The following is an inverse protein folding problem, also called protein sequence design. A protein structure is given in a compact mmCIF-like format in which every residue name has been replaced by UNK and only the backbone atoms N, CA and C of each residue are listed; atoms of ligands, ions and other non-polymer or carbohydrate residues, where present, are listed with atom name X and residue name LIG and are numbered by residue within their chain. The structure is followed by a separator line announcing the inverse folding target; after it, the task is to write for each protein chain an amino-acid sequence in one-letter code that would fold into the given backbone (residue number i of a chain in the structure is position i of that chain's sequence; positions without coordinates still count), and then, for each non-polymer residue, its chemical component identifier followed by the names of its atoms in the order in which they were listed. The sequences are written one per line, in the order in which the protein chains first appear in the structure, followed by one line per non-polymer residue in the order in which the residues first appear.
data_IF_387786271479
#
_entry.id   IF_387786271479
#
_cell.length_a   1.000
_cell.length_b   1.000
_cell.length_c   1.000
_cell.angle_alpha   90.00
_cell.angle_beta   90.00
_cell.angle_gamma   90.00
#
_symmetry.space_group_name_H-M   'P 1'
#
loop_
_entity.id
_entity.type
_entity.pdbx_description
1 polymer ?
#
# COMPACT_ATOMS: atom_id res chain seq x y z
N UNK A 1 -1.67 6.02 9.96
CA UNK A 1 -1.61 5.00 8.67
C UNK A 1 -3.28 4.34 8.76
N UNK A 2 -4.13 4.29 7.45
CA UNK A 2 -4.94 3.52 7.05
C UNK A 2 -4.99 2.12 7.64
N UNK A 3 -3.59 1.22 7.28
CA UNK A 3 -3.77 -0.05 7.93
C UNK A 3 -3.20 -0.10 9.28
N UNK A 4 -2.92 0.87 10.54
CA UNK A 4 -2.41 0.60 11.45
C UNK A 4 -4.03 1.04 12.20
N UNK A 5 -4.61 1.62 11.46
CA UNK A 5 -6.42 2.04 11.99
C UNK A 5 -7.22 1.97 10.57
N UNK A 6 -8.63 1.13 11.01
CA UNK A 6 -9.53 1.28 9.86
C UNK A 6 -9.27 0.04 9.25
N UNK A 7 -8.98 -0.50 8.00
CA UNK A 7 -8.58 -0.87 7.20
C UNK A 7 -8.01 -2.20 7.69
N UNK A 8 -6.47 -1.95 8.26
CA UNK A 8 -5.85 -3.00 8.73
C UNK A 8 -6.12 -4.27 9.71
N UNK A 9 -6.97 -3.39 10.93
CA UNK A 9 -7.58 -3.96 11.94
C UNK A 9 -8.84 -5.11 11.34
N UNK A 10 -9.58 -4.02 10.36
CA UNK A 10 -11.02 -4.97 10.24
C UNK A 10 -10.52 -6.21 9.28
N UNK A 11 -9.90 -5.87 8.41
CA UNK A 11 -8.99 -6.91 7.27
C UNK A 11 -8.72 -8.15 7.77
N UNK A 12 -7.77 -7.71 9.22
CA UNK A 12 -7.19 -9.12 9.70
C UNK A 12 -8.14 -9.81 10.46
N UNK A 13 -9.39 -8.68 11.19
CA UNK A 13 -10.44 -10.15 12.15
C UNK A 13 -11.20 -10.14 11.25
N UNK A 14 -11.60 -9.87 9.56
CA UNK A 14 -12.20 -10.54 9.32
C UNK A 14 -11.86 -12.00 8.32
N UNK A 15 -10.22 -11.84 8.09
CA UNK A 15 -10.01 -13.04 7.67
C UNK A 15 -9.94 -14.12 8.94
N UNK A 16 -9.11 -13.65 9.65
CA UNK A 16 -9.28 -14.59 11.37
C UNK A 16 -10.53 -15.29 11.36
N UNK A 17 -11.72 -14.57 11.32
CA UNK A 17 -13.16 -15.15 11.19
C UNK A 17 -13.42 -15.60 10.35
N UNK A 18 -12.59 -15.99 8.91
CA UNK A 18 -12.69 -17.02 8.10
C UNK A 18 -11.58 -17.87 8.06
N UNK A 19 -11.34 -18.06 9.12
CA UNK A 19 -10.29 -18.92 9.24
C UNK A 19 -9.12 -19.21 8.96
N UNK A 20 -8.33 -17.64 8.24
CA UNK A 20 -7.16 -17.54 8.12
C UNK A 20 -6.05 -17.27 9.09
N UNK A 21 -5.08 -17.72 9.15
CA UNK A 21 -3.87 -17.29 10.20
C UNK A 21 -3.28 -16.18 9.60
N UNK A 22 -3.15 -14.87 10.45
CA UNK A 22 -2.77 -13.79 9.53
C UNK A 22 -1.48 -13.13 10.37
N UNK A 23 -0.27 -13.47 9.42
CA UNK A 23 0.74 -12.15 10.25
C UNK A 23 0.93 -10.92 9.36
N UNK A 24 0.49 -9.63 10.86
CA UNK A 24 -0.02 -8.29 10.40
C UNK A 24 1.13 -7.47 10.96
N UNK A 25 1.67 -6.76 10.03
CA UNK A 25 2.64 -5.77 9.73
C UNK A 25 2.38 -4.86 9.78
N UNK A 26 2.19 -3.32 10.50
CA UNK A 26 2.09 -1.98 9.80
C UNK A 26 3.46 -1.04 10.66
N UNK A 27 3.86 -0.07 9.60
CA UNK A 27 5.04 0.89 10.23
C UNK A 27 4.04 2.28 9.87
N UNK A 28 4.04 3.07 10.66
CA UNK A 28 2.91 4.42 10.19
C UNK A 28 4.18 5.33 9.52
N UNK A 29 3.36 6.06 8.31
CA UNK A 29 4.75 7.47 7.98
C UNK A 29 5.54 6.78 7.19
N UNK A 30 5.80 5.77 6.77
CA UNK A 30 6.66 5.05 5.64
C UNK A 30 6.21 5.05 4.30
N UNK A 31 7.12 4.97 3.27
CA UNK A 31 6.53 4.18 2.02
C UNK A 31 8.40 3.26 1.50
N UNK A 32 8.64 3.22 0.51
CA UNK A 32 9.65 3.14 0.17
C UNK A 32 10.73 3.75 -0.49
N UNK A 33 10.44 5.01 -0.04
CA UNK A 33 11.79 5.95 -0.55
C UNK A 33 12.64 6.68 0.67
N UNK A 34 11.67 6.71 2.12
CA UNK A 34 12.43 7.11 2.66
C UNK A 34 13.02 6.20 4.01
N UNK A 35 14.23 5.37 2.90
CA UNK A 35 14.64 3.85 3.82
C UNK A 35 15.72 4.28 5.03
N UNK A 36 16.11 5.66 5.09
CA UNK A 36 17.24 6.21 6.53
C UNK A 36 15.95 5.69 7.32
N UNK A 37 14.78 6.39 7.78
CA UNK A 37 13.82 6.40 8.38
C UNK A 37 13.06 4.68 8.48
N UNK A 38 12.87 4.22 7.72
CA UNK A 38 12.54 2.52 7.31
C UNK A 38 12.59 1.46 6.38
N UNK A 39 13.39 0.94 6.32
CA UNK A 39 13.68 0.11 5.08
C UNK A 39 12.99 -1.15 5.33
N UNK A 40 11.80 -0.70 3.93
CA UNK A 40 11.08 -1.96 3.56
C UNK A 40 11.60 -3.25 3.01
N UNK A 41 12.57 -2.71 1.94
CA UNK A 41 13.04 -4.11 1.56
C UNK A 41 13.82 -5.24 2.41
N UNK A 42 14.84 -3.98 3.47
CA UNK A 42 15.03 -5.37 4.68
C UNK A 42 13.57 -6.29 5.27
N UNK A 43 12.64 -5.28 5.26
CA UNK A 43 11.94 -5.89 6.52
C UNK A 43 10.80 -6.65 5.40
N UNK A 44 10.27 -6.52 4.69
CA UNK A 44 10.00 -7.72 3.65
C UNK A 44 10.74 -9.45 4.09
N UNK A 45 12.15 -9.20 3.49
CA UNK A 45 13.13 -10.52 4.42
C UNK A 45 12.84 -11.00 5.19
N UNK A 46 12.75 -10.08 6.42
CA UNK A 46 12.46 -10.61 7.80
C UNK A 46 10.98 -11.34 8.06
N UNK A 47 10.11 -10.54 7.44
CA UNK A 47 8.58 -10.79 7.55
C UNK A 47 8.38 -12.15 6.58
N UNK A 48 8.99 -12.41 5.02
CA UNK A 48 8.95 -13.85 4.52
C UNK A 48 9.78 -14.90 5.25
N UNK A 49 10.62 -14.55 6.47
CA UNK A 49 11.20 -15.57 6.77
C UNK A 49 10.40 -16.36 7.77
N UNK A 50 9.55 -15.81 8.18
CA UNK A 50 8.31 -16.36 9.13
C UNK A 50 7.78 -17.63 8.69
N UNK A 51 7.45 -17.62 7.65
CA UNK A 51 6.78 -19.27 6.70
C UNK A 51 6.30 -18.68 5.59
N UNK A 52 5.92 -20.01 4.61
CA UNK A 52 5.27 -19.69 3.32
C UNK A 52 3.86 -19.04 3.74
N UNK A 53 3.73 -18.06 2.66
CA UNK A 53 2.50 -17.56 3.09
C UNK A 53 1.75 -17.41 1.36
N UNK A 54 0.23 -17.86 1.67
CA UNK A 54 -0.60 -18.68 0.21
C UNK A 54 -1.00 -16.83 -0.09
N UNK A 55 -1.35 -16.38 0.43
CA UNK A 55 -1.35 -15.07 0.23
C UNK A 55 -0.44 -13.53 0.77
N UNK A 56 -0.75 -12.58 -0.19
CA UNK A 56 0.26 -11.17 0.69
C UNK A 56 -0.66 -9.93 0.56
N UNK A 57 -0.94 -9.18 1.44
CA UNK A 57 -1.92 -8.25 1.07
C UNK A 57 -1.24 -7.05 1.42
N UNK A 58 -1.05 -5.85 0.50
CA UNK A 58 0.18 -5.16 0.41
C UNK A 58 -0.88 -3.57 -0.06
N UNK A 59 -0.46 -2.28 1.26
CA UNK A 59 -1.08 -0.85 1.28
C UNK A 59 0.26 -0.25 1.11
N UNK A 60 0.61 0.59 0.46
CA UNK A 60 1.34 1.58 0.46
C UNK A 60 1.03 2.69 -0.21
N UNK A 61 2.02 3.99 -0.38
CA UNK A 61 1.82 5.11 -1.24
C UNK A 61 1.68 6.41 -0.25
N UNK A 62 1.07 6.58 0.38
CA UNK A 62 0.52 7.89 0.89
C UNK A 62 1.92 8.64 1.36
N UNK A 63 2.90 8.50 1.49
CA UNK A 63 4.37 8.55 2.12
C UNK A 63 5.44 8.17 1.02
N UNK A 64 5.13 7.76 0.14
CA UNK A 64 6.07 7.20 -0.93
C UNK A 64 6.33 8.25 -2.02
N UNK A 65 5.98 9.74 -1.85
CA UNK A 65 6.01 11.05 -2.58
C UNK A 65 6.71 11.70 -1.32
N UNK A 66 8.32 11.23 -1.21
CA UNK A 66 9.25 11.70 -0.85
C UNK A 66 10.04 11.38 -1.75
N UNK A 67 11.53 12.83 -1.11
CA UNK A 67 12.66 12.50 -1.75
C UNK A 67 13.29 11.23 -1.54
N UNK A 68 14.43 10.83 -2.15
CA UNK A 68 14.96 9.75 -2.30
C UNK A 68 16.29 9.84 -2.70
N UNK A 69 17.14 9.21 -1.68
CA UNK A 69 18.38 9.38 -1.81
C UNK A 69 19.12 8.47 -3.40
N UNK A 70 19.70 9.50 -4.08
CA UNK A 70 20.74 8.72 -5.05
C UNK A 70 21.60 9.39 -5.54
N UNK A 71 23.23 8.59 -5.54
CA UNK A 71 24.39 8.95 -5.48
C UNK A 71 24.54 9.56 -5.01
N UNK A 72 24.80 9.31 -3.49
CA UNK A 72 24.88 9.96 -1.96
C UNK A 72 24.18 11.74 -2.03
N UNK A 73 23.38 11.84 -3.04
CA UNK A 73 22.51 13.08 -2.80
C UNK A 73 21.03 12.62 -2.69
N UNK A 74 20.31 14.03 -2.29
CA UNK A 74 18.58 14.26 -2.19
C UNK A 74 18.42 14.31 -3.83
N UNK A 75 17.67 13.78 -4.03
CA UNK A 75 16.50 13.80 -5.45
C UNK A 75 15.18 14.01 -5.00
N UNK A 76 15.03 14.84 -5.32
CA UNK A 76 13.58 15.15 -4.66
C UNK A 76 12.59 14.61 -5.36
N UNK A 77 11.43 14.32 -4.67
CA UNK A 77 9.85 14.61 -5.05
C UNK A 77 9.45 15.24 -5.98
N UNK A 78 9.12 15.01 -7.14
CA UNK A 78 8.06 15.88 -7.92
C UNK A 78 7.08 14.67 -9.11
N UNK A 79 5.97 15.13 -9.39
CA UNK A 79 4.99 14.70 -10.25
C UNK A 79 5.90 14.26 -11.45
N UNK A 80 6.42 15.33 -12.44
CA UNK A 80 6.84 15.30 -13.24
C UNK A 80 8.54 15.34 -13.32
N UNK A 81 9.61 14.82 -12.46
CA UNK A 81 11.07 14.50 -12.52
C UNK A 81 11.00 13.23 -12.44
N UNK A 82 11.63 13.11 -13.73
CA UNK A 82 11.44 11.83 -14.56
C UNK A 82 12.20 10.87 -13.52
N UNK A 83 13.63 11.23 -13.10
CA UNK A 83 14.76 10.55 -12.57
C UNK A 83 14.27 10.15 -11.31
N UNK A 84 13.36 10.86 -10.75
CA UNK A 84 12.63 10.48 -9.43
C UNK A 84 11.88 9.10 -9.40
N UNK A 85 10.87 9.48 -10.20
CA UNK A 85 10.07 8.57 -11.08
C UNK A 85 10.94 7.14 -11.49
N UNK A 86 11.53 6.86 -12.22
CA UNK A 86 12.63 6.13 -12.75
C UNK A 86 13.03 5.36 -11.08
N UNK A 87 14.10 5.90 -10.36
CA UNK A 87 14.75 5.37 -9.35
C UNK A 87 13.33 4.88 -8.14
N UNK A 88 12.01 5.57 -8.57
CA UNK A 88 11.08 4.95 -7.39
C UNK A 88 10.63 3.52 -7.93
N UNK A 89 10.72 3.30 -9.61
CA UNK A 89 9.87 2.30 -10.05
C UNK A 89 11.06 1.12 -9.55
N UNK A 90 12.32 1.20 -9.85
CA UNK A 90 13.70 0.41 -9.38
C UNK A 90 13.14 -0.43 -7.77
N UNK A 91 13.01 0.86 -7.31
CA UNK A 91 12.74 0.37 -5.75
C UNK A 91 11.67 -0.47 -5.64
N UNK A 92 10.05 -0.12 -6.37
CA UNK A 92 9.25 -0.33 -6.59
C UNK A 92 9.31 -2.10 -6.78
N UNK A 93 10.05 -2.60 -8.40
CA UNK A 93 10.64 -3.63 -8.94
C UNK A 93 10.64 -4.85 -8.05
N UNK A 94 12.09 -3.89 -7.53
CA UNK A 94 12.67 -4.86 -6.45
C UNK A 94 12.18 -5.43 -5.49
N UNK A 95 10.97 -4.69 -4.51
CA UNK A 95 9.82 -5.14 -3.55
C UNK A 95 8.98 -5.90 -4.01
N UNK A 96 8.36 -5.61 -4.90
CA UNK A 96 7.35 -6.07 -5.08
C UNK A 96 7.47 -7.76 -5.85
N UNK A 97 8.66 -7.84 -6.67
CA UNK A 97 9.54 -8.86 -7.53
C UNK A 97 9.56 -9.92 -6.23
N UNK A 98 9.98 -9.50 -5.23
CA UNK A 98 10.10 -10.60 -3.63
C UNK A 98 8.86 -10.68 -3.39
N UNK A 99 8.16 -10.24 -3.14
CA UNK A 99 6.38 -10.23 -2.67
C UNK A 99 5.67 -11.41 -3.65
N UNK A 100 6.13 -11.66 -5.43
CA UNK A 100 6.06 -12.20 -6.26
C UNK A 100 6.38 -13.70 -6.30
N UNK A 101 7.67 -13.32 -5.57
CA UNK A 101 8.42 -14.65 -5.66
C UNK A 101 8.12 -15.87 -4.50
N UNK A 102 7.44 -14.94 -3.61
CA UNK A 102 7.64 -15.66 -2.05
C UNK A 102 5.79 -15.96 -2.09
N UNK A 103 4.97 -15.89 -2.37
CA UNK A 103 3.64 -16.09 -2.52
C UNK A 103 3.38 -16.21 -3.83
N UNK A 104 2.19 -17.07 -3.79
CA UNK A 104 1.54 -17.66 -5.47
C UNK A 104 -0.14 -16.89 -5.70
N UNK A 105 -0.04 -15.63 -4.17
CA UNK A 105 -1.61 -14.80 -4.98
C UNK A 105 -0.91 -13.55 -3.77
N UNK A 106 -0.90 -12.66 -4.54
CA UNK A 106 -0.68 -10.94 -4.15
C UNK A 106 -1.42 -10.04 -4.44
N UNK A 107 -2.43 -9.07 -3.45
CA UNK A 107 -3.00 -8.22 -3.65
C UNK A 107 -2.40 -6.60 -3.29
N UNK A 108 -2.56 -5.97 -4.15
CA UNK A 108 -2.03 -4.22 -3.95
C UNK A 108 -2.83 -3.23 -3.71
N UNK A 109 -3.48 -3.09 -2.54
CA UNK A 109 -4.92 -2.42 -2.35
C UNK A 109 -4.00 -0.83 -2.82
N UNK A 110 -5.33 0.15 -3.22
CA UNK A 110 -4.97 1.11 -4.17
C UNK A 110 -5.43 1.91 -2.85
N UNK A 111 -5.20 3.63 -2.58
CA UNK A 111 -5.17 4.34 -1.17
C UNK A 111 -6.44 5.37 -1.90
N UNK A 112 -6.77 4.90 -0.64
CA UNK A 112 -8.91 5.93 -0.79
C UNK A 112 -8.49 7.30 -1.20
N UNK A 113 -9.55 7.87 -2.03
CA UNK A 113 -9.51 9.55 -1.74
C UNK A 113 -9.69 10.13 -1.13
N UNK A 114 -8.20 11.18 -0.90
CA UNK A 114 -8.09 11.66 0.35
C UNK A 114 -8.47 13.24 0.13
N UNK A 115 -9.19 13.80 1.18
CA UNK A 115 -9.98 15.41 1.05
C UNK A 115 -9.29 16.47 0.94
N UNK A 116 -8.00 16.04 1.91
CA UNK A 116 -7.02 17.15 1.30
C UNK A 116 -6.46 17.39 -0.09
N UNK A 117 -6.33 18.40 -1.33
CA UNK A 117 -6.08 18.43 -2.29
C UNK A 117 -5.06 17.72 -2.62
N UNK A 118 -3.09 18.03 -2.04
CA UNK A 118 -2.32 17.35 -2.19
C UNK A 118 -1.84 16.39 -2.26
N UNK A 119 -2.49 15.57 -1.31
CA UNK A 119 -2.91 14.32 -0.58
C UNK A 119 -3.45 14.00 -2.14
N UNK A 120 -5.01 14.22 -2.42
CA UNK A 120 -5.18 13.56 -3.75
C UNK A 120 -5.14 13.14 -4.80
N UNK A 121 -4.15 14.44 -5.41
CA UNK A 121 -3.43 14.43 -6.48
C UNK A 121 -2.47 13.00 -6.38
N UNK A 122 -1.68 13.57 -4.84
CA UNK A 122 -0.47 12.63 -4.83
C UNK A 122 -0.98 10.89 -5.32
N UNK A 123 -1.82 10.10 -4.38
CA UNK A 123 -2.49 9.45 -4.13
C UNK A 123 -2.76 8.63 -5.17
N UNK A 124 -3.59 9.69 -6.21
CA UNK A 124 -4.14 9.23 -7.46
C UNK A 124 -3.30 8.96 -8.55
N UNK A 125 -1.71 10.15 -8.51
CA UNK A 125 -0.55 9.87 -9.50
C UNK A 125 0.23 8.23 -8.71
N UNK A 126 0.73 8.03 -7.41
CA UNK A 126 0.93 6.52 -7.27
C UNK A 126 0.19 5.25 -7.35
N UNK A 127 -1.66 5.75 -7.10
CA UNK A 127 -2.54 4.48 -7.50
C UNK A 127 -2.65 4.27 -9.00
N UNK A 128 -2.20 5.28 -10.08
CA UNK A 128 -2.20 5.35 -11.69
C UNK A 128 -0.99 4.27 -12.12
N UNK A 129 0.48 4.64 -11.32
CA UNK A 129 1.52 4.05 -11.42
C UNK A 129 1.57 2.54 -10.79
N UNK A 130 0.98 2.14 -9.40
CA UNK A 130 0.83 0.74 -9.50
C UNK A 130 -0.25 0.14 -10.02
N UNK A 131 -1.36 0.41 -10.33
CA UNK A 131 -2.10 -0.60 -11.30
C UNK A 131 -1.96 -0.63 -12.75
N UNK A 132 -0.82 0.02 -13.51
CA UNK A 132 0.04 -0.26 -14.39
C UNK A 132 0.93 -1.18 -14.27
N UNK A 133 1.86 -1.34 -13.47
CA UNK A 133 3.02 -1.78 -12.69
C UNK A 133 2.63 -3.30 -12.33
N UNK A 134 1.17 -3.05 -11.78
CA UNK A 134 0.51 -4.68 -11.46
C UNK A 134 0.03 -5.42 -12.48
N UNK A 135 -0.47 -4.77 -13.26
CA UNK A 135 -1.46 -4.96 -14.42
C UNK A 135 -0.12 -5.67 -15.47
N UNK A 136 0.80 -5.06 -15.53
CA UNK A 136 1.38 -5.14 -16.49
C UNK A 136 2.68 -6.35 -16.11
N UNK A 137 2.45 -7.11 -14.88
CA UNK A 137 3.34 -8.07 -14.07
C UNK A 137 3.12 -9.39 -14.47
N UNK A 138 1.83 -9.66 -14.59
CA UNK A 138 0.88 -10.53 -14.07
C UNK A 138 1.27 -11.42 -12.83
N UNK A 139 1.75 -10.90 -12.18
CA UNK A 139 1.87 -11.51 -10.63
C UNK A 139 0.50 -11.06 -9.67
N UNK A 140 0.40 -10.32 -9.61
CA UNK A 140 -0.37 -9.72 -8.55
C UNK A 140 -1.77 -8.87 -9.11
N UNK A 141 -2.68 -8.65 -8.38
CA UNK A 141 -4.34 -7.75 -8.94
C UNK A 141 -3.85 -6.37 -7.90
N UNK A 142 -4.14 -5.56 -8.68
CA UNK A 142 -4.68 -4.29 -7.92
C UNK A 142 -5.58 -4.22 -7.88
N UNK A 143 -6.38 -4.16 -5.96
CA UNK A 143 -7.11 -3.20 -6.09
C UNK A 143 -7.99 -2.41 -5.65
N UNK A 144 -8.64 -1.71 -6.34
CA UNK A 144 -8.96 -0.14 -6.21
C UNK A 144 -10.07 0.00 -5.07
N UNK A 145 -9.94 1.24 -4.63
CA UNK A 145 -10.98 2.46 -3.74
C UNK A 145 -11.25 3.26 -4.03
N UNK A 146 -11.52 3.62 -4.86
CA UNK A 146 -11.60 4.81 -5.76
C UNK A 146 -13.10 5.12 -5.11
N UNK A 147 -13.97 4.31 -5.16
CA UNK A 147 -15.46 4.15 -4.54
C UNK A 147 -15.51 4.39 -2.87
N UNK A 148 -14.53 5.15 -2.21
CA UNK A 148 -14.79 5.33 -0.78
C UNK A 148 -15.10 7.11 -0.81
N UNK A 149 -15.97 7.23 -0.01
CA UNK A 149 -16.36 8.64 -0.35
C UNK A 149 -15.23 9.50 0.59
N UNK A 150 -14.94 10.83 0.67
CA UNK A 150 -14.25 11.89 1.61
C UNK A 150 -15.40 12.48 2.10
N UNK A 151 -16.30 11.54 2.68
CA UNK A 151 -16.87 12.22 3.69
C UNK A 151 -16.93 11.99 5.14
N UNK A 152 -17.04 12.56 5.88
CA UNK A 152 -16.94 12.27 7.65
C UNK A 152 -17.42 11.32 8.50
N UNK A 153 -18.35 10.52 7.61
CA UNK A 153 -19.37 9.14 7.26
C UNK A 153 -18.47 8.11 7.44
N UNK A 154 -17.03 7.97 7.07
CA UNK A 154 -16.15 6.95 6.49
C UNK A 154 -15.03 7.34 6.56
N UNK A 155 -14.06 8.99 7.22
CA UNK A 155 -13.28 9.03 7.39
C UNK A 155 -13.75 10.23 8.79
N UNK A 156 -11.80 10.26 9.15
CA UNK A 156 -11.40 11.25 10.48
C UNK A 156 -11.64 12.96 9.53
N UNK A 157 -11.83 13.50 11.01
CA UNK A 157 -11.59 14.84 10.46
C UNK A 157 -10.19 15.61 9.91
N UNK A 158 -8.94 14.86 9.59
CA UNK A 158 -8.01 14.93 8.59
C UNK A 158 -8.21 14.84 7.65
N UNK A 159 -9.15 13.92 7.35
CA UNK A 159 -9.40 13.51 6.01
C UNK A 159 -8.35 13.00 4.87
N UNK A 160 -7.75 12.16 5.41
CA UNK A 160 -6.70 11.58 5.80
C UNK A 160 -7.11 9.86 5.89
N UNK A 161 -7.53 9.21 6.80
CA UNK A 161 -7.57 8.36 7.49
C UNK A 161 -9.37 7.78 7.63
N UNK A 162 -9.19 6.38 7.35
CA UNK A 162 -10.75 6.47 7.60
C UNK A 162 -11.24 5.96 9.44
N UNK A 163 -12.57 6.28 9.44
CA UNK A 163 -12.97 5.54 10.88
C UNK A 163 -13.10 4.31 10.50
N UNK A 164 -13.73 3.22 11.75
CA UNK A 164 -13.68 1.73 11.94
C UNK A 164 -14.62 1.27 10.77
N UNK A 165 -15.53 2.31 10.19
CA UNK A 165 -17.06 2.31 9.00
C UNK A 165 -16.33 2.01 8.10
N UNK A 166 -15.50 3.12 7.84
CA UNK A 166 -15.14 3.24 6.69
C UNK A 166 -14.14 2.07 6.13
N UNK A 167 -13.14 1.65 7.01
CA UNK A 167 -12.33 0.91 7.27
C UNK A 167 -12.66 -0.56 7.42
N UNK A 168 -13.89 -1.11 7.75
CA UNK A 168 -14.88 -2.07 7.65
C UNK A 168 -15.48 -2.07 6.15
N UNK A 169 -15.63 -0.95 5.18
CA UNK A 169 -16.36 -0.98 3.97
C UNK A 169 -15.39 -1.45 3.16
N UNK A 170 -14.14 -0.86 3.35
CA UNK A 170 -12.80 -1.14 2.07
C UNK A 170 -12.54 -2.78 2.86
N UNK A 171 -12.28 -3.20 3.98
CA UNK A 171 -12.10 -4.21 4.18
C UNK A 171 -12.66 -5.25 3.56
N UNK A 172 -14.39 -5.15 3.61
CA UNK A 172 -15.01 -6.31 2.75
C UNK A 172 -14.85 -6.48 1.41
N UNK A 173 -14.75 -5.35 0.97
CA UNK A 173 -14.25 -5.33 -0.34
C UNK A 173 -13.12 -5.94 -1.17
N UNK A 174 -11.83 -6.14 -0.08
CA UNK A 174 -10.84 -6.64 -0.49
C UNK A 174 -11.00 -8.17 -0.10
N UNK A 175 -12.16 -8.38 0.66
CA UNK A 175 -12.06 -9.98 0.83
C UNK A 175 -12.84 -10.72 -0.37
N UNK A 176 -13.73 -9.66 -0.74
CA UNK A 176 -14.83 -10.16 -1.53
C UNK A 176 -13.58 -10.15 -3.00
N UNK A 177 -12.95 -8.94 -3.31
CA UNK A 177 -12.00 -8.94 -4.47
C UNK A 177 -10.98 -10.66 -4.18
N UNK A 178 -10.79 -11.09 -3.03
CA UNK A 178 -9.68 -11.98 -2.86
C UNK A 178 -11.02 -13.62 -2.95
N UNK A 179 -12.25 -13.04 -3.48
CA UNK A 179 -12.93 -14.56 -3.50
C UNK A 179 -13.92 -14.95 -2.50
N UNK A 180 -13.88 -14.21 -1.15
CA UNK A 180 -14.08 -14.25 0.13
C UNK A 180 -15.42 -14.06 0.46
#
# INVERSE_FOLDING_TARGET
SMMQFGIGPALKSGLEAKGFSVVYFVKKSTGLTWTHFFDWQAKSKELLAQGPFQTIVVMLGSNDGRWLKYNGKRLEYGPDVHLWWQQYEIRFDEFYGRLCSASPTLFWIGMPPMRPEGYHKKTRLFNQFYQRKIAASGCGKYIDTNYLSTDRSVRWTDGIHVTNSGGKIVASHIMKSMGL
#
